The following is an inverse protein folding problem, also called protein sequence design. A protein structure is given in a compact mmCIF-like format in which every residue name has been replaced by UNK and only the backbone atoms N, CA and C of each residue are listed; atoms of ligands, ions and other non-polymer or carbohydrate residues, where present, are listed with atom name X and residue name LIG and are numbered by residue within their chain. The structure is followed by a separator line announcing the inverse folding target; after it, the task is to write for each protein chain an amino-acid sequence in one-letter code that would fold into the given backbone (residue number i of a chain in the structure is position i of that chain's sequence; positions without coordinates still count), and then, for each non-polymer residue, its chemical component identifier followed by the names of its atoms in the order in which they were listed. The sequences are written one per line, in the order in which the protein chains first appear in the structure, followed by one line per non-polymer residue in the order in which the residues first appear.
data_IF_978774769315
#
_entry.id   IF_978774769315
#
_cell.length_a   1.000
_cell.length_b   1.000
_cell.length_c   1.000
_cell.angle_alpha   90.00
_cell.angle_beta   90.00
_cell.angle_gamma   90.00
#
_symmetry.space_group_name_H-M   'P 1'
#
loop_
_entity.id
_entity.type
_entity.pdbx_description
1 polymer ?
#
# COMPACT_ATOMS: atom_id res chain seq x y z
N UNK A 1 -28.93 -6.43 12.80
CA UNK A 1 -27.75 -6.27 12.19
C UNK A 1 -27.85 -6.24 10.77
N UNK A 2 -28.02 -5.35 10.53
CA UNK A 2 -28.52 -5.26 8.58
C UNK A 2 -27.53 -5.21 7.74
N UNK A 3 -27.53 -6.60 6.93
CA UNK A 3 -26.86 -7.07 5.92
C UNK A 3 -26.64 -5.85 4.56
N UNK A 4 -25.67 -5.11 4.65
CA UNK A 4 -25.81 -4.03 3.13
C UNK A 4 -25.96 -4.76 2.10
N UNK A 5 -27.10 -5.03 1.86
CA UNK A 5 -27.40 -5.41 0.03
C UNK A 5 -26.47 -4.66 -0.78
N UNK A 6 -25.47 -4.78 -1.32
CA UNK A 6 -25.01 -4.13 -2.57
C UNK A 6 -26.14 -3.80 -3.71
N UNK A 7 -26.61 -2.81 -3.72
CA UNK A 7 -27.42 -2.30 -5.15
C UNK A 7 -27.23 -2.94 -6.23
N UNK A 8 -27.64 -3.82 -7.06
CA UNK A 8 -27.71 -4.62 -7.94
C UNK A 8 -27.78 -3.47 -9.33
N UNK A 9 -26.76 -3.55 -10.08
CA UNK A 9 -26.74 -2.02 -11.21
C UNK A 9 -26.71 -3.06 -12.17
N UNK A 10 -26.98 -3.08 -13.90
CA UNK A 10 -26.28 -3.66 -14.61
C UNK A 10 -25.35 -3.08 -15.48
N UNK A 11 -24.80 -1.81 -14.38
CA UNK A 11 -22.95 -1.70 -15.15
C UNK A 11 -22.64 -2.19 -13.58
N UNK A 12 -21.40 -3.50 -14.75
CA UNK A 12 -20.72 -4.37 -14.04
C UNK A 12 -18.97 -4.16 -13.07
N UNK A 13 -18.41 -3.48 -13.72
CA UNK A 13 -17.12 -2.68 -13.90
C UNK A 13 -16.67 -1.11 -14.29
N UNK A 14 -16.27 -0.91 -14.16
CA UNK A 14 -15.40 1.11 -14.32
C UNK A 14 -14.41 1.08 -14.03
N UNK A 15 -13.81 1.76 -14.77
CA UNK A 15 -12.64 1.97 -14.71
C UNK A 15 -12.37 3.63 -14.87
N UNK A 16 -11.36 3.99 -14.66
CA UNK A 16 -10.96 5.80 -15.12
C UNK A 16 -9.11 5.36 -15.66
N UNK A 17 -8.35 4.88 -16.13
CA UNK A 17 -7.06 4.77 -16.39
C UNK A 17 -6.13 5.94 -17.36
N UNK A 18 -4.89 6.06 -17.09
CA UNK A 18 -3.75 6.87 -18.03
C UNK A 18 -3.07 5.42 -18.92
N UNK A 19 -3.18 5.62 -20.11
CA UNK A 19 -2.67 4.80 -20.82
C UNK A 19 -3.04 2.98 -20.44
N UNK A 20 -2.12 2.03 -19.39
CA UNK A 20 -2.13 1.28 -19.27
C UNK A 20 -2.40 1.22 -17.78
N UNK A 21 -1.97 2.28 -16.88
CA UNK A 21 -2.07 2.51 -15.55
C UNK A 21 -3.44 2.90 -14.77
N UNK A 22 -4.07 2.08 -14.25
CA UNK A 22 -5.80 2.40 -13.76
C UNK A 22 -5.25 3.17 -12.38
N UNK A 23 -6.03 4.50 -12.83
CA UNK A 23 -6.01 5.24 -11.74
C UNK A 23 -7.13 5.61 -10.53
N UNK A 24 -8.21 5.08 -10.97
CA UNK A 24 -9.70 4.54 -9.89
C UNK A 24 -10.43 3.60 -11.19
N UNK A 25 -10.71 2.22 -9.90
CA UNK A 25 -11.92 1.47 -10.85
C UNK A 25 -12.96 1.07 -9.63
N UNK A 26 -13.87 0.85 -10.02
CA UNK A 26 -14.93 -0.02 -9.13
C UNK A 26 -15.22 -1.10 -9.45
N UNK A 27 -15.93 -2.25 -8.76
CA UNK A 27 -16.21 -3.65 -9.27
C UNK A 27 -17.41 -4.03 -8.80
N UNK A 28 -18.35 -4.08 -9.31
CA UNK A 28 -19.61 -4.88 -8.43
C UNK A 28 -19.56 -6.33 -7.93
N UNK A 29 -19.32 -6.81 -6.62
CA UNK A 29 -18.52 -8.05 -6.13
C UNK A 29 -19.45 -9.54 -6.65
N UNK A 30 -20.37 -9.78 -8.02
CA UNK A 30 -21.11 -10.84 -8.16
C UNK A 30 -20.71 -11.11 -9.68
N UNK A 31 -19.84 -10.61 -10.13
CA UNK A 31 -19.28 -11.09 -11.27
C UNK A 31 -17.64 -11.30 -12.09
N UNK A 32 -17.26 -12.69 -11.40
CA UNK A 32 -15.77 -12.89 -11.59
C UNK A 32 -15.23 -13.12 -13.07
N UNK A 33 -14.23 -12.02 -13.66
CA UNK A 33 -13.49 -11.91 -14.28
C UNK A 33 -13.50 -10.68 -15.14
N UNK A 34 -14.81 -9.86 -14.94
CA UNK A 34 -14.89 -8.22 -15.62
C UNK A 34 -13.98 -7.31 -15.70
N UNK A 35 -13.09 -7.46 -14.30
CA UNK A 35 -12.19 -6.56 -14.24
C UNK A 35 -10.79 -6.83 -14.47
N UNK A 36 -10.76 -7.96 -15.18
CA UNK A 36 -9.39 -8.55 -15.63
C UNK A 36 -9.57 -8.24 -17.26
N UNK A 37 -10.67 -7.87 -18.05
CA UNK A 37 -10.55 -7.51 -19.18
C UNK A 37 -10.11 -5.64 -19.58
N UNK A 38 -9.83 -5.37 -17.96
CA UNK A 38 -9.16 -4.24 -18.45
C UNK A 38 -7.86 -3.80 -18.51
N UNK A 39 -7.29 -4.89 -18.20
CA UNK A 39 -5.71 -5.21 -17.95
C UNK A 39 -5.83 -5.54 -19.45
N UNK A 40 -6.15 -6.46 -19.65
CA UNK A 40 -6.17 -6.58 -22.10
C UNK A 40 -6.50 -5.69 -22.58
N UNK A 41 -7.28 -4.53 -22.38
CA UNK A 41 -7.89 -4.03 -23.29
C UNK A 41 -7.05 -2.73 -23.30
N UNK A 42 -6.51 -1.90 -22.05
CA UNK A 42 -6.09 -0.58 -22.01
C UNK A 42 -5.23 -0.81 -22.80
N UNK A 43 -4.19 -1.61 -22.84
CA UNK A 43 -3.12 -1.81 -23.92
C UNK A 43 -2.90 -1.59 -25.44
N UNK A 44 -4.29 -2.06 -25.65
CA UNK A 44 -4.80 -1.93 -27.32
C UNK A 44 -5.48 -0.74 -27.60
N UNK A 45 -5.86 0.20 -26.29
CA UNK A 45 -6.01 1.60 -26.91
C UNK A 45 -5.22 2.40 -27.37
N UNK A 46 -5.95 3.56 -28.06
CA UNK A 46 -4.84 4.06 -28.93
C UNK A 46 -5.34 5.55 -28.43
N UNK A 47 -4.37 6.89 -28.37
CA UNK A 47 -4.41 7.80 -27.85
C UNK A 47 -4.03 8.86 -29.01
N UNK A 48 -3.91 8.92 -30.21
CA UNK A 48 -3.54 9.39 -31.10
C UNK A 48 -4.94 10.30 -31.49
N UNK A 49 -5.91 9.64 -31.54
CA UNK A 49 -7.12 10.63 -31.60
C UNK A 49 -7.57 10.18 -31.01
N UNK A 50 -9.11 10.57 -31.01
CA UNK A 50 -10.29 10.49 -29.98
C UNK A 50 -11.33 9.29 -30.11
N UNK A 51 -11.77 8.67 -29.21
CA UNK A 51 -11.94 7.31 -29.56
C UNK A 51 -13.38 7.09 -28.41
N UNK A 52 -14.80 6.70 -29.10
CA UNK A 52 -15.96 5.64 -28.96
C UNK A 52 -15.99 4.30 -29.09
N UNK A 53 -15.47 3.89 -28.41
CA UNK A 53 -15.90 2.16 -29.26
C UNK A 53 -17.02 1.35 -28.18
N UNK A 54 -17.16 0.27 -28.46
CA UNK A 54 -17.59 -0.97 -28.00
C UNK A 54 -17.25 -2.35 -28.39
N UNK A 55 -16.23 -3.21 -27.27
CA UNK A 55 -16.20 -4.39 -27.25
C UNK A 55 -17.33 -5.37 -27.29
N UNK A 56 -17.73 -6.37 -27.48
CA UNK A 56 -18.29 -7.19 -27.21
C UNK A 56 -17.97 -8.88 -26.89
N UNK A 57 -17.95 -8.92 -25.96
CA UNK A 57 -17.30 -9.82 -24.75
C UNK A 57 -18.33 -10.85 -24.13
N UNK A 58 -18.97 -11.91 -25.26
CA UNK A 58 -19.80 -13.30 -24.14
C UNK A 58 -21.34 -12.65 -23.99
N UNK A 59 -21.74 -12.33 -22.91
CA UNK A 59 -23.17 -11.51 -22.65
C UNK A 59 -22.92 -9.87 -22.33
N UNK A 60 -21.53 -9.36 -22.41
CA UNK A 60 -21.50 -8.11 -21.77
C UNK A 60 -20.94 -7.56 -22.85
N UNK A 61 -20.80 -6.07 -22.53
CA UNK A 61 -20.36 -5.10 -23.83
C UNK A 61 -19.18 -3.98 -22.34
N UNK A 62 -18.14 -3.89 -23.27
CA UNK A 62 -17.11 -3.05 -22.70
C UNK A 62 -17.50 -1.82 -23.33
N UNK A 63 -17.53 -0.69 -23.01
CA UNK A 63 -17.52 0.85 -23.71
C UNK A 63 -17.01 1.47 -22.98
N UNK A 64 -15.62 1.92 -23.93
CA UNK A 64 -14.73 3.55 -23.21
C UNK A 64 -14.92 4.54 -24.45
N UNK A 65 -15.10 5.34 -23.75
CA UNK A 65 -14.13 6.64 -24.56
C UNK A 65 -12.56 7.14 -23.68
N UNK A 66 -11.77 7.28 -25.12
CA UNK A 66 -10.41 7.36 -24.89
C UNK A 66 -10.45 8.52 -25.57
N UNK A 67 -9.74 9.75 -24.53
CA UNK A 67 -8.99 11.27 -25.01
C UNK A 67 -7.54 10.99 -25.71
N UNK A 68 -7.65 11.99 -26.59
CA UNK A 68 -6.73 12.54 -27.50
C UNK A 68 -5.91 13.82 -26.78
N UNK A 69 -4.31 13.78 -27.42
CA UNK A 69 -4.05 14.95 -26.49
C UNK A 69 -4.58 16.03 -27.38
N UNK A 70 -4.68 17.24 -26.29
CA UNK A 70 -5.52 18.49 -27.23
C UNK A 70 -4.80 18.61 -28.81
N UNK A 71 -5.51 18.60 -29.65
CA UNK A 71 -4.91 18.86 -30.85
C UNK A 71 -5.65 20.76 -30.55
N UNK A 72 -4.91 21.37 -31.26
CA UNK A 72 -4.90 22.42 -30.94
C UNK A 72 -6.38 23.25 -31.53
N UNK A 73 -7.31 22.52 -32.20
CA UNK A 73 -8.43 23.15 -32.52
C UNK A 73 -9.64 23.01 -31.86
N UNK A 74 -9.67 22.80 -30.64
CA UNK A 74 -11.28 22.41 -29.76
C UNK A 74 -10.81 23.26 -28.25
N UNK A 75 -10.49 24.10 -27.98
CA UNK A 75 -10.22 24.79 -26.50
C UNK A 75 -10.98 24.42 -25.55
N UNK A 76 -12.59 24.06 -26.00
CA UNK A 76 -13.71 24.58 -24.98
C UNK A 76 -13.76 22.40 -24.89
N UNK A 77 -13.26 21.66 -25.35
CA UNK A 77 -13.24 20.34 -24.67
C UNK A 77 -12.80 19.80 -23.47
N UNK A 78 -13.13 19.84 -22.06
CA UNK A 78 -12.21 19.18 -21.36
C UNK A 78 -12.09 18.15 -21.38
N UNK A 79 -10.90 18.05 -22.08
CA UNK A 79 -9.85 17.03 -22.32
C UNK A 79 -8.46 16.71 -22.16
N UNK A 80 -7.91 15.53 -21.23
CA UNK A 80 -6.63 15.69 -20.72
C UNK A 80 -6.07 14.37 -21.55
N UNK A 81 -5.22 14.14 -22.60
CA UNK A 81 -4.88 13.54 -23.87
C UNK A 81 -3.78 12.01 -22.90
N UNK A 82 -4.56 10.77 -23.33
CA UNK A 82 -3.76 9.50 -22.69
C UNK A 82 -5.13 9.14 -21.35
N UNK A 83 -5.87 9.75 -21.35
CA UNK A 83 -7.18 9.17 -20.26
C UNK A 83 -7.66 8.31 -20.99
N UNK A 84 -8.14 6.74 -20.60
CA UNK A 84 -9.42 6.13 -20.96
C UNK A 84 -10.15 6.42 -19.89
N UNK A 85 -11.75 6.20 -20.33
CA UNK A 85 -12.92 6.08 -19.37
C UNK A 85 -13.77 4.70 -19.61
N UNK A 86 -13.71 3.70 -19.09
CA UNK A 86 -14.23 2.24 -19.46
C UNK A 86 -15.39 2.12 -18.70
N UNK A 87 -16.29 0.98 -18.90
CA UNK A 87 -17.24 0.63 -18.10
C UNK A 87 -17.70 -0.98 -19.02
N UNK A 88 -18.29 -1.48 -18.13
CA UNK A 88 -18.75 -3.00 -18.50
C UNK A 88 -19.69 -3.07 -18.04
N UNK A 89 -20.85 -3.44 -19.38
CA UNK A 89 -22.20 -3.26 -19.50
C UNK A 89 -22.81 -4.50 -19.36
N UNK A 90 -24.27 -5.39 -19.01
CA UNK A 90 -24.93 -5.96 -19.67
C UNK A 90 -25.36 -5.62 -21.02
N UNK A 91 -25.29 -6.54 -21.30
CA UNK A 91 -25.16 -6.13 -23.33
C UNK A 91 -27.12 -5.87 -23.43
N UNK A 92 -28.23 -6.26 -22.89
CA UNK A 92 -29.77 -5.80 -22.79
C UNK A 92 -29.31 -4.42 -22.47
N UNK A 93 -28.91 -3.60 -21.41
CA UNK A 93 -28.62 -1.84 -21.03
C UNK A 93 -28.86 -1.51 -22.70
N UNK A 94 -28.20 -1.66 -23.84
CA UNK A 94 -27.63 -0.82 -24.61
C UNK A 94 -26.65 -0.04 -24.47
N UNK A 95 -26.13 0.80 -25.51
CA UNK A 95 -25.01 1.57 -25.82
C UNK A 95 -25.07 3.17 -24.85
N UNK A 96 -26.72 3.59 -24.59
CA UNK A 96 -26.87 4.87 -24.27
C UNK A 96 -26.71 5.24 -22.84
N UNK A 97 -27.00 4.26 -22.31
CA UNK A 97 -26.47 4.48 -21.37
C UNK A 97 -25.56 4.40 -20.24
N UNK A 98 -24.63 3.34 -21.03
CA UNK A 98 -23.38 3.21 -20.33
C UNK A 98 -22.69 4.55 -20.96
N UNK A 99 -22.63 5.08 -22.14
CA UNK A 99 -22.01 6.03 -23.12
C UNK A 99 -22.56 7.55 -22.41
N UNK A 100 -23.37 7.32 -21.62
CA UNK A 100 -24.40 8.40 -20.93
C UNK A 100 -23.72 8.55 -19.49
N UNK A 101 -23.17 7.85 -18.95
CA UNK A 101 -22.39 7.45 -17.88
C UNK A 101 -21.32 7.82 -17.81
N UNK A 102 -20.18 7.44 -19.18
CA UNK A 102 -19.09 7.60 -18.99
C UNK A 102 -19.03 9.11 -19.55
N UNK A 103 -19.72 9.99 -20.04
CA UNK A 103 -19.58 11.73 -20.26
C UNK A 103 -19.64 11.98 -18.75
N UNK A 104 -20.16 11.28 -17.84
CA UNK A 104 -21.12 12.52 -16.45
C UNK A 104 -19.61 12.13 -15.77
N UNK A 105 -18.92 10.55 -15.62
CA UNK A 105 -17.50 10.41 -14.78
C UNK A 105 -16.69 10.87 -15.31
N UNK A 106 -16.58 11.61 -16.48
CA UNK A 106 -15.39 12.29 -17.22
C UNK A 106 -15.32 13.71 -17.18
N UNK A 107 -16.76 14.18 -16.80
CA UNK A 107 -16.89 15.55 -16.52
C UNK A 107 -16.68 16.12 -15.13
N UNK A 108 -17.05 14.33 -14.57
CA UNK A 108 -16.62 14.98 -12.30
C UNK A 108 -15.40 14.56 -12.27
N UNK A 109 -14.59 13.94 -13.05
CA UNK A 109 -13.57 13.71 -13.07
C UNK A 109 -12.47 14.70 -13.19
N UNK A 110 -12.76 15.18 -14.55
CA UNK A 110 -11.78 16.36 -15.00
C UNK A 110 -11.96 17.40 -13.97
N UNK A 111 -13.63 18.14 -13.32
CA UNK A 111 -13.32 19.04 -12.51
C UNK A 111 -12.92 18.80 -11.05
N UNK A 112 -12.56 17.54 -10.36
CA UNK A 112 -12.12 17.05 -9.33
C UNK A 112 -10.54 16.87 -9.69
N UNK A 113 -9.69 16.57 -10.94
CA UNK A 113 -8.42 16.11 -11.21
C UNK A 113 -8.02 17.13 -12.71
N UNK A 114 -8.24 18.20 -12.38
CA UNK A 114 -8.21 19.51 -13.57
C UNK A 114 -6.79 19.11 -14.22
N UNK A 115 -6.99 19.00 -15.72
CA UNK A 115 -5.76 18.69 -16.73
C UNK A 115 -4.71 19.90 -16.89
N UNK A 116 -4.90 20.76 -16.06
CA UNK A 116 -3.85 21.90 -16.14
C UNK A 116 -2.88 22.14 -15.27
N UNK A 117 -3.48 21.18 -14.13
CA UNK A 117 -3.15 20.77 -12.68
C UNK A 117 -2.08 19.46 -12.37
N UNK A 118 -2.70 18.66 -13.17
CA UNK A 118 -2.69 17.26 -12.99
C UNK A 118 -1.56 16.31 -14.18
N UNK A 119 -0.35 16.28 -13.52
CA UNK A 119 0.12 15.50 -14.59
C UNK A 119 -0.24 13.81 -14.26
N UNK A 120 -1.39 13.23 -14.94
CA UNK A 120 -1.81 11.80 -14.92
C UNK A 120 -0.68 11.25 -15.63
N UNK A 121 0.45 11.18 -16.31
CA UNK A 121 1.53 10.28 -16.32
C UNK A 121 2.36 10.35 -14.84
N UNK A 122 2.01 10.43 -14.22
CA UNK A 122 2.93 11.04 -12.69
C UNK A 122 2.29 9.95 -11.58
N UNK A 123 1.12 9.99 -11.64
CA UNK A 123 0.19 9.48 -10.95
C UNK A 123 0.40 7.70 -10.80
N UNK A 124 0.70 7.59 -9.33
CA UNK A 124 0.46 5.87 -9.51
C UNK A 124 -0.34 5.12 -9.65
N UNK A 125 -0.57 3.62 -9.90
CA UNK A 125 -1.56 2.96 -9.76
C UNK A 125 -2.32 3.23 -8.44
N UNK A 126 -4.05 3.73 -8.73
CA UNK A 126 -4.74 3.55 -8.43
C UNK A 126 -4.82 5.19 -7.37
N UNK A 127 -3.82 5.77 -7.84
CA UNK A 127 -3.79 7.59 -7.82
C UNK A 127 -5.05 8.46 -7.31
N UNK A 128 -5.79 7.85 -8.41
CA UNK A 128 -7.01 8.84 -7.95
C UNK A 128 -8.12 7.61 -7.58
N UNK A 129 -7.65 6.91 -6.38
CA UNK A 129 -8.47 5.88 -5.87
C UNK A 129 -9.57 6.76 -4.79
N UNK A 130 -9.79 8.12 -4.68
CA UNK A 130 -10.29 8.83 -3.86
C UNK A 130 -12.11 8.76 -4.68
N UNK A 131 -12.53 8.81 -6.17
CA UNK A 131 -12.92 8.99 -7.04
C UNK A 131 -13.71 7.39 -7.08
N UNK A 132 -13.47 6.50 -6.38
CA UNK A 132 -14.06 5.07 -6.15
C UNK A 132 -15.27 5.17 -5.94
N UNK A 133 -16.19 5.86 -5.12
CA UNK A 133 -16.77 6.12 -4.12
C UNK A 133 -17.92 6.91 -5.29
N UNK A 134 -17.48 8.08 -6.24
CA UNK A 134 -18.31 8.77 -7.01
C UNK A 134 -18.64 7.54 -8.34
N UNK A 135 -17.41 6.42 -8.83
CA UNK A 135 -18.34 5.73 -9.84
C UNK A 135 -18.91 4.74 -8.94
N UNK A 136 -19.20 3.93 -8.20
CA UNK A 136 -20.03 3.56 -7.40
C UNK A 136 -21.72 4.17 -7.78
N UNK A 137 -21.83 5.30 -6.80
CA UNK A 137 -22.50 5.96 -6.84
C UNK A 137 -23.13 5.99 -8.13
N UNK A 138 -22.75 6.33 -9.44
CA UNK A 138 -22.85 7.00 -10.39
C UNK A 138 -23.53 5.57 -11.17
N UNK A 139 -22.73 4.48 -11.30
CA UNK A 139 -22.79 3.32 -11.84
C UNK A 139 -24.21 2.72 -10.71
N UNK A 140 -25.04 3.24 -9.97
CA UNK A 140 -25.83 2.71 -9.55
C UNK A 140 -27.38 3.41 -9.98
N UNK A 141 -26.88 5.13 -9.99
CA UNK A 141 -27.59 5.73 -10.39
C UNK A 141 -28.58 5.53 -11.58
N UNK A 142 -27.43 5.91 -12.58
CA UNK A 142 -27.16 5.77 -14.28
C UNK A 142 -27.54 4.00 -14.49
N UNK A 143 -27.73 3.43 -13.59
CA UNK A 143 -28.31 1.48 -14.08
C UNK A 143 -29.77 1.57 -13.69
N UNK A 144 -30.05 2.24 -12.74
CA UNK A 144 -31.04 1.55 -12.09
C UNK A 144 -32.19 2.70 -11.74
N UNK A 145 -31.36 3.74 -11.74
CA UNK A 145 -33.01 5.02 -11.11
C UNK A 145 -33.57 5.47 -12.97
N UNK A 146 -34.39 5.91 -12.70
CA UNK A 146 -35.23 6.69 -14.64
C UNK A 146 -34.32 7.97 -14.77
N UNK A 147 -34.39 8.59 -13.12
CA UNK A 147 -33.68 10.23 -13.58
C UNK A 147 -32.18 9.90 -13.93
N UNK A 148 -31.25 8.45 -13.55
CA UNK A 148 -29.69 8.70 -14.14
C UNK A 148 -30.10 8.23 -15.25
N UNK A 149 -30.82 7.82 -15.82
CA UNK A 149 -31.34 7.08 -17.53
C UNK A 149 -31.66 8.05 -18.16
N UNK A 150 -32.27 9.05 -17.93
CA UNK A 150 -32.57 10.09 -18.55
C UNK A 150 -31.63 11.35 -18.52
N UNK A 151 -30.88 11.35 -17.77
CA UNK A 151 -29.17 12.24 -17.44
C UNK A 151 -28.78 11.78 -18.71
N UNK A 152 -27.97 10.71 -18.79
CA UNK A 152 -27.34 9.61 -19.71
C UNK A 152 -27.88 9.94 -20.69
N UNK A 153 -29.58 9.61 -21.21
CA UNK A 153 -29.90 10.20 -22.87
C UNK A 153 -29.81 11.83 -22.82
N UNK A 154 -29.60 12.62 -21.95
CA UNK A 154 -29.45 14.15 -22.48
C UNK A 154 -28.10 14.27 -22.63
N UNK A 155 -27.21 13.54 -21.47
CA UNK A 155 -25.48 13.83 -21.86
C UNK A 155 -25.09 12.84 -23.14
N UNK A 156 -25.37 11.71 -23.40
CA UNK A 156 -25.39 11.69 -25.11
C UNK A 156 -25.53 12.52 -25.79
N UNK A 157 -26.92 13.01 -25.74
CA UNK A 157 -27.61 13.68 -27.15
C UNK A 157 -26.38 15.09 -26.88
N UNK A 158 -26.01 15.38 -25.89
CA UNK A 158 -25.63 17.00 -26.14
C UNK A 158 -23.73 16.90 -26.47
N UNK A 159 -22.88 15.40 -26.45
CA UNK A 159 -21.97 15.18 -26.59
C UNK A 159 -21.52 14.38 -27.13
N UNK A 160 -22.12 13.37 -27.60
CA UNK A 160 -22.29 12.35 -28.36
C UNK A 160 -23.05 11.92 -29.79
N UNK A 161 -22.85 12.55 -31.09
CA UNK A 161 -23.42 12.79 -31.88
C UNK A 161 -23.83 11.30 -32.49
N UNK A 162 -24.79 11.06 -32.41
CA UNK A 162 -24.91 9.93 -32.64
C UNK A 162 -24.30 8.28 -31.83
N UNK A 163 -25.29 7.89 -31.46
CA UNK A 163 -24.51 6.50 -30.29
C UNK A 163 -24.54 5.70 -31.66
N UNK A 164 -25.48 5.41 -32.54
CA UNK A 164 -25.60 4.65 -33.46
C UNK A 164 -24.15 4.61 -34.08
N UNK A 165 -23.64 5.31 -34.45
CA UNK A 165 -22.50 5.56 -35.22
C UNK A 165 -21.11 4.92 -34.90
N UNK A 166 -21.43 4.81 -33.49
CA UNK A 166 -20.00 4.19 -32.19
C UNK A 166 -19.85 2.74 -32.77
N UNK A 167 -18.27 2.49 -33.58
CA UNK A 167 -18.15 1.34 -33.94
C UNK A 167 -18.04 0.10 -32.91
N UNK A 168 -18.62 -1.08 -33.04
CA UNK A 168 -18.61 -2.59 -32.43
C UNK A 168 -17.69 -2.94 -32.83
N UNK A 169 -16.60 -3.90 -32.27
CA UNK A 169 -15.61 -4.61 -32.52
C UNK A 169 -15.75 -6.40 -31.50
N UNK A 170 -15.54 -7.14 -32.28
CA UNK A 170 -15.78 -8.83 -31.18
C UNK A 170 -14.35 -8.35 -30.46
N UNK A 171 -13.84 -8.10 -29.26
CA UNK A 171 -13.13 -8.68 -28.24
C UNK A 171 -11.81 -9.39 -28.89
N UNK A 172 -12.71 -11.00 -28.95
CA UNK A 172 -11.75 -12.42 -29.53
C UNK A 172 -11.16 -12.09 -30.57
N UNK A 173 -11.25 -11.12 -31.37
CA UNK A 173 -10.45 -10.92 -32.60
C UNK A 173 -8.87 -9.98 -32.43
N UNK A 174 -9.27 -9.18 -31.09
CA UNK A 174 -8.33 -8.34 -30.90
C UNK A 174 -7.14 -8.97 -29.73
N UNK A 175 -7.57 -10.67 -29.29
CA UNK A 175 -7.38 -11.88 -28.32
C UNK A 175 -6.27 -12.55 -29.09
N UNK A 176 -6.64 -12.53 -30.50
CA UNK A 176 -6.29 -14.06 -31.11
C UNK A 176 -4.63 -14.27 -31.70
N UNK A 177 -3.91 -13.86 -30.50
CA UNK A 177 -2.41 -14.09 -30.64
C UNK A 177 -1.89 -14.63 -29.44
N UNK A 178 -2.38 -15.05 -28.72
CA UNK A 178 -1.51 -15.93 -27.41
C UNK A 178 -2.24 -15.86 -25.80
N UNK A 179 -3.40 -14.72 -25.84
CA UNK A 179 -3.55 -14.54 -24.36
C UNK A 179 -5.16 -15.10 -24.26
N UNK A 180 -5.08 -16.20 -24.00
CA UNK A 180 -6.50 -17.06 -24.09
C UNK A 180 -7.30 -16.64 -22.38
N UNK A 181 -8.20 -15.66 -22.36
CA UNK A 181 -9.10 -15.27 -21.17
C UNK A 181 -9.55 -16.37 -20.85
N UNK A 182 -8.75 -17.22 -20.11
CA UNK A 182 -8.76 -18.31 -18.88
C UNK A 182 -8.46 -17.42 -17.59
N UNK A 183 -8.40 -16.35 -17.65
CA UNK A 183 -8.68 -15.56 -16.28
C UNK A 183 -8.96 -15.71 -15.24
N UNK A 184 -9.59 -16.43 -14.71
CA UNK A 184 -9.70 -17.16 -13.47
C UNK A 184 -8.55 -17.22 -12.58
N UNK A 185 -8.54 -16.34 -11.48
CA UNK A 185 -7.22 -16.04 -10.48
C UNK A 185 -6.23 -15.16 -11.67
N UNK A 186 -6.39 -13.45 -10.92
CA UNK A 186 -5.94 -12.91 -10.05
C UNK A 186 -6.01 -11.54 -10.33
N UNK A 187 -6.90 -11.27 -9.28
CA UNK A 187 -7.46 -9.81 -8.62
C UNK A 187 -7.48 -9.73 -7.10
N UNK A 188 -7.68 -10.68 -6.45
CA UNK A 188 -7.51 -11.25 -5.09
C UNK A 188 -6.06 -10.30 -4.34
N UNK A 189 -4.86 -10.42 -4.71
CA UNK A 189 -3.77 -9.98 -4.18
C UNK A 189 -3.53 -8.03 -4.54
N UNK A 190 -4.42 -8.12 -5.85
CA UNK A 190 -4.01 -6.31 -5.85
C UNK A 190 -5.12 -5.32 -5.18
N UNK A 191 -6.48 -6.29 -4.77
CA UNK A 191 -7.92 -5.97 -4.07
C UNK A 191 -7.55 -6.29 -2.42
N UNK A 192 -6.70 -6.92 -1.95
CA UNK A 192 -6.38 -7.49 -0.72
C UNK A 192 -5.27 -6.10 0.27
N UNK A 193 -3.77 -5.64 -0.72
CA UNK A 193 -3.71 -4.76 -0.23
C UNK A 193 -4.33 -3.32 -0.48
N UNK A 194 -4.88 -3.05 -1.59
CA UNK A 194 -5.46 -1.35 -1.94
C UNK A 194 -6.57 -1.31 -1.15
N UNK A 195 -7.09 -2.32 -0.86
CA UNK A 195 -8.85 -2.15 0.12
C UNK A 195 -8.13 -1.66 1.92
N UNK A 196 -7.18 -2.45 2.17
CA UNK A 196 -6.91 -2.19 3.23
C UNK A 196 -5.97 -0.82 3.42
N UNK A 197 -5.17 -0.56 2.57
CA UNK A 197 -4.70 0.79 2.11
C UNK A 197 -5.63 2.20 2.42
N UNK A 198 -7.14 1.54 1.75
CA UNK A 198 -7.48 3.07 1.55
C UNK A 198 -8.66 2.79 2.98
N UNK A 199 -8.86 1.92 3.62
CA UNK A 199 -9.58 2.21 5.30
C UNK A 199 -8.38 2.68 6.13
N UNK A 200 -6.90 2.86 5.81
CA UNK A 200 -6.47 3.28 6.47
C UNK A 200 -6.36 4.87 6.13
N UNK A 201 -6.34 5.25 5.45
CA UNK A 201 -5.70 6.81 4.44
C UNK A 201 -7.33 7.23 4.83
N UNK A 202 -8.46 7.03 4.47
CA UNK A 202 -9.46 7.67 4.24
C UNK A 202 -10.10 8.56 6.13
N UNK A 203 -9.64 7.63 6.64
CA UNK A 203 -9.92 8.13 8.18
C UNK A 203 -8.47 9.06 8.52
N UNK A 204 -6.96 8.89 8.06
CA UNK A 204 -6.31 9.89 8.70
C UNK A 204 -6.18 11.63 7.93
N UNK A 205 -7.00 11.73 6.52
CA UNK A 205 -7.06 12.94 6.17
C UNK A 205 -8.41 13.85 6.40
N UNK A 206 -9.34 13.11 7.36
CA UNK A 206 -10.66 13.85 7.88
C UNK A 206 -10.20 14.54 9.21
N UNK A 207 -9.06 13.91 9.83
CA UNK A 207 -8.29 14.08 10.88
C UNK A 207 -7.51 15.40 10.75
N UNK A 208 -6.74 15.69 9.57
CA UNK A 208 -5.78 16.75 9.53
C UNK A 208 -6.51 17.54 9.01
N UNK A 209 -7.44 18.02 8.31
CA UNK A 209 -8.43 19.04 8.37
C UNK A 209 -8.97 19.52 9.75
N UNK A 210 -9.78 18.75 10.41
CA UNK A 210 -10.20 18.88 11.83
C UNK A 210 -9.23 19.60 12.51
N UNK A 211 -7.92 19.26 12.09
CA UNK A 211 -7.08 19.88 13.77
C UNK A 211 -6.32 20.77 13.23
N UNK A 212 -6.44 21.24 11.62
CA UNK A 212 -6.13 22.72 11.30
C UNK A 212 -7.28 23.98 11.56
N UNK A 213 -8.34 23.19 11.36
CA UNK A 213 -9.48 24.18 12.07
C UNK A 213 -9.67 24.73 13.58
N UNK A 214 -9.54 23.55 13.87
CA UNK A 214 -9.30 23.48 15.68
C UNK A 214 -8.45 24.23 16.41
N UNK A 215 -7.37 24.09 15.50
CA UNK A 215 -6.29 25.07 15.81
C UNK A 215 -6.05 26.27 15.62
N UNK A 216 -7.11 26.76 14.58
CA UNK A 216 -7.33 28.30 14.33
C UNK A 216 -8.91 28.59 14.90
N UNK A 217 -9.48 28.00 15.26
CA UNK A 217 -11.31 28.17 16.30
C UNK A 217 -10.62 28.37 18.00
N UNK A 218 -9.65 27.81 18.20
CA UNK A 218 -8.97 27.62 19.52
C UNK A 218 -8.11 29.18 19.92
N UNK A 219 -7.05 29.57 18.47
CA UNK A 219 -6.56 30.86 18.50
C UNK A 219 -7.75 32.25 18.69
N UNK A 220 -8.94 31.75 18.00
CA UNK A 220 -9.90 32.67 17.90
C UNK A 220 -10.77 33.26 19.16
N UNK A 221 -10.80 31.64 19.82
CA UNK A 221 -11.72 31.86 20.89
C UNK A 221 -10.37 32.74 22.53
N UNK A 222 -8.83 32.11 22.19
CA UNK A 222 -8.19 33.08 22.89
C UNK A 222 -7.99 34.26 22.61
N UNK A 223 -8.36 35.04 21.14
CA UNK A 223 -8.02 36.53 21.32
C UNK A 223 -9.50 37.07 21.74
N UNK A 224 -10.58 36.37 21.43
CA UNK A 224 -11.62 36.79 21.88
C UNK A 224 -11.56 36.87 23.60
N UNK A 225 -11.30 35.96 24.16
CA UNK A 225 -11.19 36.17 25.63
C UNK A 225 -10.28 37.61 26.33
N UNK A 226 -8.93 37.50 25.59
CA UNK A 226 -8.11 38.32 26.08
C UNK A 226 -8.72 39.60 25.44
N UNK A 227 -9.61 39.96 24.43
CA UNK A 227 -9.97 41.48 24.28
C UNK A 227 -11.29 41.74 25.41
N UNK A 228 -12.34 40.68 25.91
CA UNK A 228 -12.77 40.88 26.38
C UNK A 228 -12.27 41.35 27.94
N UNK A 229 -11.25 40.71 28.27
CA UNK A 229 -10.45 40.85 29.73
C UNK A 229 -9.57 42.16 29.79
N UNK A 230 -9.60 42.59 28.42
CA UNK A 230 -8.99 43.77 28.41
C UNK A 230 -9.60 44.66 28.37
N UNK A 231 -11.03 45.28 27.47
CA UNK A 231 -12.65 46.16 28.04
C UNK A 231 -12.86 45.82 29.95
N UNK A 232 -12.89 44.66 29.73
CA UNK A 232 -13.61 44.48 31.36
C UNK A 232 -12.37 44.90 33.18
N UNK A 233 -11.06 44.84 32.04
CA UNK A 233 -9.98 45.69 32.84
C UNK A 233 -10.14 47.21 32.83
N UNK A 234 -10.43 47.55 31.65
CA UNK A 234 -10.63 49.27 31.43
C UNK A 234 -11.75 49.96 32.55
N UNK A 235 -12.68 48.94 32.58
CA UNK A 235 -13.90 49.36 32.89
C UNK A 235 -14.12 49.22 34.51
N UNK A 236 -13.25 48.03 35.43
CA UNK A 236 -13.52 47.70 36.77
C UNK A 236 -11.57 47.98 37.14
N UNK A 237 -10.87 48.71 36.88
CA UNK A 237 -9.71 48.60 37.60
C UNK A 237 -9.02 46.97 37.58
N UNK A 238 -8.04 46.41 37.03
CA UNK A 238 -7.74 45.26 37.28
C UNK A 238 -7.25 44.91 38.38
N UNK A 239 -7.51 43.63 39.10
CA UNK A 239 -7.51 43.37 40.36
C UNK A 239 -5.82 42.68 40.88
N UNK A 240 -4.81 42.63 39.83
CA UNK A 240 -3.92 41.90 40.05
C UNK A 240 -2.70 42.75 40.14
N UNK A 241 -2.85 44.09 40.97
CA UNK A 241 -1.68 44.71 40.75
C UNK A 241 -1.84 44.89 42.40
N UNK A 242 -1.07 44.31 43.13
CA UNK A 242 -1.38 44.39 44.36
C UNK A 242 -0.94 43.49 45.44
N UNK A 243 0.42 42.77 45.28
CA UNK A 243 1.17 42.46 46.44
C UNK A 243 2.26 41.52 45.87
N UNK A 244 3.41 42.26 46.65
CA UNK A 244 5.08 41.33 46.23
C UNK A 244 5.07 41.12 48.11
N UNK A 245 5.03 39.70 47.35
CA UNK A 245 5.69 38.84 48.83
C UNK A 245 6.50 37.35 48.41
N UNK A 246 7.43 38.23 48.30
CA UNK A 246 8.48 36.80 48.17
C UNK A 246 8.28 35.38 49.31
N UNK A 247 8.25 34.27 48.26
CA UNK A 247 8.50 32.82 48.36
C UNK A 247 9.41 32.46 47.38
N UNK A 248 10.74 31.99 47.80
CA UNK A 248 11.17 31.15 47.17
C UNK A 248 11.04 29.74 47.28
N UNK A 249 10.81 29.49 45.95
CA UNK A 249 11.20 28.28 45.89
C UNK A 249 11.09 27.75 44.10
N UNK A 250 12.45 27.30 43.75
CA UNK A 250 12.91 26.34 42.62
C UNK A 250 11.89 26.59 41.18
N UNK A 251 12.45 27.67 40.32
CA UNK A 251 12.66 26.98 38.84
C UNK A 251 13.14 25.83 39.01
N UNK A 252 12.48 24.84 39.28
CA UNK A 252 12.44 23.61 37.99
C UNK A 252 12.06 23.37 36.85
N UNK A 253 12.85 23.85 35.51
CA UNK A 253 12.49 23.61 33.91
C UNK A 253 11.39 22.44 34.09
N UNK A 254 10.56 23.01 33.51
CA UNK A 254 9.23 22.32 33.04
C UNK A 254 9.86 21.15 31.52
N UNK A 255 9.64 19.95 31.62
CA UNK A 255 10.36 19.69 31.08
C UNK A 255 9.42 19.82 29.11
N UNK A 256 10.04 20.35 28.27
CA UNK A 256 9.95 20.27 27.15
C UNK A 256 8.83 18.73 26.79
N UNK A 257 7.49 18.83 26.62
CA UNK A 257 6.17 18.58 26.06
C UNK A 257 7.62 17.83 24.66
N UNK A 258 8.32 16.55 24.71
CA UNK A 258 8.79 15.51 23.50
C UNK A 258 7.49 15.54 22.88
N UNK A 259 7.56 16.37 21.55
CA UNK A 259 6.51 15.77 20.49
C UNK A 259 6.73 14.29 20.25
N UNK A 260 5.89 12.97 20.93
CA UNK A 260 5.89 11.76 20.39
C UNK A 260 5.24 12.06 18.99
N UNK A 261 6.22 12.59 18.05
CA UNK A 261 6.08 12.26 16.46
C UNK A 261 6.25 10.67 16.94
N UNK A 262 5.41 9.83 16.95
CA UNK A 262 5.47 8.33 16.13
C UNK A 262 6.26 8.77 15.06
N UNK A 263 8.04 8.72 15.34
CA UNK A 263 8.41 8.64 14.11
C UNK A 263 8.35 6.96 13.06
N UNK A 264 7.40 7.12 11.74
CA UNK A 264 7.44 5.86 11.31
C UNK A 264 8.98 6.20 10.48
N UNK A 265 9.48 5.45 11.46
CA UNK A 265 10.94 5.29 10.99
C UNK A 265 10.70 4.02 9.74
N UNK A 266 10.75 4.58 8.16
CA UNK A 266 10.67 3.45 7.29
C UNK A 266 11.68 2.54 7.71
N UNK A 267 11.25 1.46 8.12
CA UNK A 267 11.77 0.22 8.59
C UNK A 267 11.88 -0.20 7.43
N UNK A 268 13.35 -0.54 6.82
CA UNK A 268 14.03 -1.39 6.15
C UNK A 268 13.26 -2.51 5.95
N UNK A 269 14.07 -3.48 4.81
CA UNK A 269 13.27 -4.98 4.86
C UNK A 269 14.40 -5.54 3.64
N UNK A 270 14.50 -6.84 4.59
CA UNK A 270 14.31 -7.82 5.39
C UNK A 270 14.28 -7.09 6.84
N UNK A 271 13.35 -6.80 8.09
CA UNK A 271 13.11 -6.52 9.58
C UNK A 271 12.76 -7.47 10.05
N UNK A 272 13.38 -7.22 11.26
CA UNK A 272 13.02 -8.43 12.24
C UNK A 272 12.73 -7.63 13.82
N UNK A 273 11.64 -7.53 13.83
CA UNK A 273 11.40 -6.62 15.45
C UNK A 273 11.29 -7.64 16.23
N UNK A 274 12.30 -7.69 17.55
CA UNK A 274 11.99 -8.64 18.75
C UNK A 274 11.95 -7.82 19.56
N UNK A 275 10.47 -8.14 20.35
CA UNK A 275 9.32 -7.80 21.39
C UNK A 275 10.08 -8.54 22.56
N UNK A 276 10.16 -7.95 23.48
CA UNK A 276 11.11 -9.12 24.43
C UNK A 276 10.40 -8.51 26.29
N UNK A 277 9.99 -9.20 27.07
CA UNK A 277 9.55 -9.09 28.39
C UNK A 277 10.58 -9.62 29.27
N UNK A 278 10.76 -10.76 28.86
CA UNK A 278 12.73 -11.08 29.37
C UNK A 278 13.45 -10.18 29.16
N UNK A 279 14.13 -10.04 30.24
CA UNK A 279 15.37 -9.77 30.40
C UNK A 279 16.41 -10.30 29.60
N UNK A 280 17.71 -9.78 28.37
CA UNK A 280 17.82 -10.23 27.10
C UNK A 280 19.37 -9.43 27.58
N UNK A 281 20.56 -10.31 27.79
CA UNK A 281 21.39 -9.76 27.59
C UNK A 281 22.07 -9.34 26.01
N UNK A 282 23.40 -8.79 26.07
CA UNK A 282 24.02 -8.08 24.92
C UNK A 282 24.39 -9.16 23.92
N UNK A 283 24.86 -10.23 24.62
CA UNK A 283 25.72 -11.57 24.33
C UNK A 283 24.18 -12.33 23.46
N UNK A 284 23.11 -12.00 24.67
CA UNK A 284 22.05 -13.37 23.32
C UNK A 284 21.29 -11.99 22.66
N UNK A 285 21.40 -10.44 22.49
CA UNK A 285 20.84 -9.86 21.49
C UNK A 285 22.07 -9.92 20.13
N UNK A 286 22.61 -10.02 20.45
CA UNK A 286 23.92 -10.22 19.33
C UNK A 286 24.18 -11.78 18.89
N UNK A 287 23.91 -12.76 19.50
CA UNK A 287 23.78 -14.04 19.09
C UNK A 287 22.16 -14.40 18.22
N UNK A 288 21.03 -13.48 19.22
CA UNK A 288 20.09 -14.07 17.98
C UNK A 288 20.04 -13.18 17.03
N UNK A 289 20.39 -11.71 16.54
CA UNK A 289 20.40 -11.40 15.49
C UNK A 289 21.19 -11.71 14.45
N UNK A 290 22.73 -12.38 14.92
CA UNK A 290 22.88 -12.89 14.06
C UNK A 290 22.26 -14.46 13.24
N UNK A 291 21.84 -14.87 13.93
CA UNK A 291 20.76 -16.06 13.67
C UNK A 291 20.14 -15.66 13.33
N UNK A 292 19.33 -14.64 13.26
CA UNK A 292 18.37 -14.04 12.12
C UNK A 292 18.37 -13.88 10.73
N UNK A 293 19.62 -12.77 11.17
CA UNK A 293 20.74 -12.63 9.60
C UNK A 293 21.03 -13.81 9.15
N UNK A 294 21.10 -14.66 9.37
CA UNK A 294 21.81 -15.84 8.52
C UNK A 294 20.60 -16.44 8.15
N UNK A 295 19.44 -17.22 8.92
CA UNK A 295 18.81 -17.77 8.59
C UNK A 295 17.86 -16.89 7.67
N UNK A 296 17.31 -15.75 7.34
CA UNK A 296 17.15 -14.82 6.27
C UNK A 296 18.17 -15.12 5.06
N UNK A 297 18.89 -14.29 5.59
CA UNK A 297 20.27 -14.49 4.33
C UNK A 297 20.20 -15.38 3.43
N UNK A 298 20.15 -17.34 4.52
CA UNK A 298 20.39 -18.18 3.75
C UNK A 298 19.22 -19.01 2.86
N UNK A 299 18.19 -18.97 3.79
CA UNK A 299 17.01 -18.93 3.15
C UNK A 299 16.38 -18.19 1.78
N UNK A 300 16.57 -16.61 1.43
CA UNK A 300 16.48 -15.93 0.36
C UNK A 300 17.66 -15.30 -0.43
N UNK A 301 17.78 -15.08 -1.55
CA UNK A 301 19.09 -14.36 -1.67
C UNK A 301 19.64 -12.96 -1.11
N UNK A 302 19.13 -12.65 -0.34
CA UNK A 302 19.22 -11.76 0.33
C UNK A 302 20.44 -11.18 1.06
N UNK A 303 21.13 -10.53 0.27
CA UNK A 303 22.88 -10.21 1.23
C UNK A 303 22.09 -9.62 2.99
N UNK A 304 23.47 -10.31 3.45
CA UNK A 304 23.63 -9.77 4.94
C UNK A 304 23.48 -8.72 5.23
N UNK A 305 23.83 -7.69 4.65
CA UNK A 305 23.79 -6.40 4.63
C UNK A 305 22.70 -5.52 4.83
N UNK A 306 21.78 -6.45 4.17
CA UNK A 306 19.95 -5.60 3.96
C UNK A 306 19.59 -6.52 4.72
N UNK A 307 20.11 -7.04 5.87
CA UNK A 307 18.59 -7.62 7.05
C UNK A 307 19.07 -6.82 8.44
N UNK A 308 18.13 -6.16 8.74
CA UNK A 308 18.01 -5.67 10.01
C UNK A 308 17.30 -6.51 10.94
N UNK A 309 17.86 -6.10 11.95
CA UNK A 309 17.29 -6.97 13.59
C UNK A 309 17.25 -5.41 14.80
N UNK A 310 15.80 -5.70 15.06
CA UNK A 310 15.46 -4.37 15.98
C UNK A 310 14.97 -5.34 17.48
N UNK A 311 15.85 -4.88 18.61
CA UNK A 311 15.29 -5.36 20.20
C UNK A 311 14.21 -4.57 20.57
N UNK A 312 13.23 -4.52 21.31
CA UNK A 312 12.14 -3.69 21.45
C UNK A 312 11.91 -3.95 23.40
N UNK A 313 12.40 -3.61 24.02
CA UNK A 313 12.02 -4.09 25.77
C UNK A 313 10.61 -3.64 26.19
N UNK A 314 9.42 -4.56 26.31
CA UNK A 314 8.00 -3.95 26.67
C UNK A 314 7.96 -4.69 28.09
N UNK A 315 8.75 -4.68 29.06
CA UNK A 315 8.57 -5.51 30.05
C UNK A 315 7.54 -4.53 31.16
N UNK A 316 7.43 -3.45 30.71
CA UNK A 316 6.59 -2.33 31.17
C UNK A 316 5.53 -1.92 30.41
N UNK A 317 4.98 -2.72 29.67
CA UNK A 317 3.94 -2.86 28.38
C UNK A 317 3.06 -3.80 29.25
N UNK A 318 1.69 -3.17 29.42
CA UNK A 318 0.47 -4.11 29.57
C UNK A 318 -0.48 -4.71 28.60
N UNK A 319 -0.15 -5.67 28.36
CA UNK A 319 -0.45 -6.85 27.15
C UNK A 319 -1.55 -7.97 27.77
N UNK A 320 -2.48 -7.82 26.98
CA UNK A 320 -3.41 -8.45 27.57
C UNK A 320 -3.76 -9.90 26.67
N UNK A 321 -4.22 -11.23 27.06
CA UNK A 321 -4.53 -11.99 26.16
C UNK A 321 -5.89 -12.67 26.74
N UNK A 322 -6.87 -13.01 26.04
CA UNK A 322 -8.38 -13.59 26.44
C UNK A 322 -8.69 -12.31 27.61
N UNK A 323 -8.43 -11.46 27.96
CA UNK A 323 -8.94 -10.47 28.77
C UNK A 323 -8.18 -10.25 30.11
N UNK A 324 -7.27 -11.25 30.25
CA UNK A 324 -6.20 -11.00 31.35
C UNK A 324 -4.90 -10.88 31.00
N UNK A 325 -4.13 -10.02 31.75
CA UNK A 325 -2.57 -9.70 31.49
C UNK A 325 -1.44 -10.43 31.80
N UNK A 326 -0.59 -10.78 30.68
CA UNK A 326 0.11 -11.08 30.36
C UNK A 326 1.56 -11.03 29.71
N UNK A 327 2.52 -11.19 29.96
CA UNK A 327 3.73 -10.92 29.79
C UNK A 327 4.25 -12.11 28.86
N UNK A 328 4.73 -11.21 27.69
CA UNK A 328 4.82 -12.17 26.29
C UNK A 328 6.39 -11.91 25.62
N UNK A 329 7.01 -12.64 25.05
CA UNK A 329 7.55 -12.31 24.04
C UNK A 329 7.10 -12.79 22.74
N UNK A 330 7.18 -11.57 21.27
CA UNK A 330 6.92 -11.40 20.08
C UNK A 330 8.12 -11.28 19.13
N UNK A 331 7.66 -12.27 18.14
CA UNK A 331 9.00 -11.37 17.39
C UNK A 331 8.43 -10.69 16.05
N UNK A 332 8.41 -9.92 15.23
CA UNK A 332 7.30 -9.42 14.35
C UNK A 332 8.93 -9.66 13.00
N UNK A 333 8.57 -10.24 11.91
CA UNK A 333 9.21 -10.42 11.04
C UNK A 333 8.92 -9.73 9.27
N UNK A 334 9.18 -8.27 9.00
CA UNK A 334 8.48 -7.45 8.07
C UNK A 334 9.52 -8.48 6.50
N UNK A 335 8.78 -8.90 5.93
CA UNK A 335 9.46 -9.58 4.73
C UNK A 335 8.39 -9.60 3.94
N UNK A 336 9.09 -9.53 2.53
CA UNK A 336 8.71 -8.97 1.47
C UNK A 336 8.10 -10.52 0.81
N UNK A 337 6.68 -10.29 0.48
CA UNK A 337 5.62 -11.86 -0.43
C UNK A 337 5.94 -11.64 -1.85
N UNK A 338 6.31 -12.74 -2.34
CA UNK A 338 6.66 -12.47 -3.89
C UNK A 338 5.79 -14.29 -4.72
N UNK A 339 6.10 -14.12 -5.59
CA UNK A 339 5.65 -15.46 -6.67
C UNK A 339 6.73 -16.53 -6.38
N UNK A 340 7.68 -16.28 -5.87
CA UNK A 340 8.48 -17.50 -5.97
C UNK A 340 8.59 -18.07 -4.41
N UNK A 341 7.80 -17.23 -3.36
CA UNK A 341 7.66 -17.63 -2.22
C UNK A 341 6.94 -18.50 -1.64
N UNK A 342 6.51 -19.93 -1.37
CA UNK A 342 5.80 -20.97 -1.20
C UNK A 342 5.25 -20.75 0.31
N UNK A 343 3.97 -21.18 1.20
CA UNK A 343 3.55 -21.63 2.09
C UNK A 343 4.76 -22.20 3.17
N UNK A 344 5.68 -23.51 2.10
CA UNK A 344 6.50 -24.41 3.05
C UNK A 344 7.82 -22.93 3.41
N UNK A 345 8.09 -21.92 2.67
CA UNK A 345 9.04 -21.45 3.07
C UNK A 345 8.75 -20.70 4.12
N UNK A 346 7.62 -20.45 4.34
CA UNK A 346 7.55 -19.33 5.70
C UNK A 346 7.19 -20.35 6.72
N UNK A 347 6.71 -21.65 6.23
CA UNK A 347 6.61 -22.55 7.40
C UNK A 347 8.44 -22.71 8.09
N UNK A 348 8.99 -23.09 7.40
CA UNK A 348 10.34 -23.09 7.31
C UNK A 348 11.17 -22.44 8.09
N UNK A 349 10.91 -20.68 7.50
CA UNK A 349 11.59 -19.59 8.24
C UNK A 349 11.22 -19.59 9.54
N UNK A 350 9.78 -20.05 10.02
CA UNK A 350 9.32 -19.44 11.28
C UNK A 350 10.03 -20.70 12.11
N UNK A 351 9.68 -21.63 11.84
CA UNK A 351 10.46 -23.05 12.52
C UNK A 351 11.43 -22.49 13.05
N UNK A 352 12.69 -21.80 12.16
CA UNK A 352 14.52 -22.10 12.33
C UNK A 352 14.21 -20.56 13.16
N UNK A 353 13.65 -19.42 12.99
CA UNK A 353 13.31 -18.60 13.81
C UNK A 353 12.75 -19.10 15.93
N UNK A 354 11.99 -19.73 15.54
CA UNK A 354 11.57 -20.53 16.94
C UNK A 354 12.49 -21.21 17.45
N UNK A 355 13.53 -21.86 16.58
CA UNK A 355 14.37 -22.86 17.18
C UNK A 355 15.74 -21.85 17.84
N UNK A 356 15.82 -20.45 16.69
CA UNK A 356 17.07 -19.95 17.19
C UNK A 356 16.51 -19.31 18.64
N UNK A 357 15.32 -18.81 18.92
CA UNK A 357 14.93 -18.14 19.99
C UNK A 357 15.22 -19.39 21.24
N UNK A 358 14.55 -20.33 20.84
CA UNK A 358 14.68 -21.90 22.33
C UNK A 358 15.96 -21.73 22.28
N UNK A 359 17.34 -22.19 21.61
CA UNK A 359 18.50 -21.94 21.58
C UNK A 359 19.12 -21.16 22.55
N UNK A 360 19.19 -19.77 22.00
CA UNK A 360 19.65 -18.40 22.57
C UNK A 360 18.76 -17.78 24.12
N UNK A 361 17.77 -18.30 24.05
CA UNK A 361 16.93 -17.40 25.07
C UNK A 361 16.06 -19.09 26.25
N UNK A 362 16.04 -20.10 25.34
CA UNK A 362 15.33 -21.22 26.30
C UNK A 362 15.62 -22.08 27.26
N UNK A 363 17.23 -22.25 27.10
CA UNK A 363 17.49 -22.17 28.09
C UNK A 363 17.03 -22.00 29.48
N UNK A 364 16.39 -20.94 29.84
CA UNK A 364 16.10 -19.63 30.97
C UNK A 364 16.51 -18.85 31.33
N UNK A 365 16.49 -17.72 32.00
CA UNK A 365 17.28 -17.03 32.73
C UNK A 365 17.82 -17.59 34.26
N UNK A 366 19.02 -17.67 34.41
CA UNK A 366 19.66 -18.62 35.59
C UNK A 366 19.19 -17.42 37.25
N UNK A 367 18.17 -18.16 37.47
CA UNK A 367 17.52 -17.71 39.02
C UNK A 367 18.56 -16.81 39.49
N UNK A 368 18.39 -15.25 40.57
CA UNK A 368 19.07 -14.67 40.88
C UNK A 368 19.15 -15.36 42.41
N UNK A 369 17.86 -15.46 42.61
CA UNK A 369 17.78 -16.73 43.69
C UNK A 369 16.95 -18.13 43.90
N UNK A 370 16.85 -18.83 44.02
CA UNK A 370 16.69 -19.86 44.07
C UNK A 370 14.76 -20.10 44.25
N UNK A 371 14.45 -19.46 45.16
CA UNK A 371 12.87 -18.15 45.52
C UNK A 371 12.41 -18.42 44.75
N UNK A 372 13.32 -16.97 43.67
CA UNK A 372 12.55 -16.36 42.42
C UNK A 372 11.81 -17.29 41.62
N UNK A 373 10.53 -16.87 40.94
CA UNK A 373 9.63 -17.90 40.36
C UNK A 373 10.18 -17.65 38.86
N UNK A 374 9.86 -19.13 38.27
CA UNK A 374 10.30 -19.67 36.84
C UNK A 374 9.42 -18.24 36.30
N UNK A 375 10.80 -17.78 35.36
CA UNK A 375 10.38 -16.63 34.43
C UNK A 375 9.94 -17.19 33.07
N UNK A 376 8.94 -17.14 32.37
CA UNK A 376 8.60 -17.51 30.94
C UNK A 376 8.86 -16.88 30.08
N UNK A 377 9.86 -17.72 29.27
CA UNK A 377 11.31 -16.87 28.38
C UNK A 377 10.66 -17.42 27.22
N UNK A 378 9.60 -18.24 27.04
CA UNK A 378 8.80 -18.77 25.42
C UNK A 378 8.67 -17.68 24.83
N UNK A 379 8.72 -17.94 23.35
CA UNK A 379 8.36 -17.30 22.58
C UNK A 379 6.49 -17.31 22.14
N UNK A 380 6.03 -16.24 22.47
CA UNK A 380 4.65 -16.94 22.27
C UNK A 380 4.24 -16.68 21.02
N UNK A 381 4.44 -15.92 19.74
CA UNK A 381 4.70 -15.75 18.41
C UNK A 381 5.47 -15.21 17.76
N UNK A 382 5.34 -15.88 16.34
CA UNK A 382 6.34 -15.07 15.29
C UNK A 382 5.00 -14.90 14.49
N UNK A 383 5.36 -13.53 14.00
CA UNK A 383 4.27 -12.72 12.87
C UNK A 383 5.13 -12.16 11.59
N UNK A 384 4.64 -13.52 10.56
CA UNK A 384 5.53 -12.67 9.39
C UNK A 384 4.37 -11.46 8.99
N UNK A 385 4.76 -10.38 8.81
CA UNK A 385 3.83 -9.28 8.01
C UNK A 385 4.82 -8.79 6.64
N UNK A 386 3.63 -9.35 6.07
CA UNK A 386 3.70 -8.91 3.99
C UNK A 386 3.12 -7.20 4.16
N UNK A 387 3.86 -7.63 2.33
CA UNK A 387 3.42 -5.45 2.08
C UNK A 387 4.28 -3.86 2.40
N UNK A 388 5.35 -4.36 0.91
CA UNK A 388 5.79 -2.66 1.23
C UNK A 388 6.14 -2.33 -0.27
N UNK A 389 5.67 -1.40 -0.75
CA UNK A 389 5.48 -1.01 -1.84
C UNK A 389 6.45 -0.52 -2.63
N UNK A 390 7.79 0.30 -1.92
CA UNK A 390 9.15 0.75 -2.24
C UNK A 390 9.74 1.29 -1.19
N UNK A 391 11.11 0.96 -1.76
CA UNK A 391 12.20 1.76 -0.27
C UNK A 391 13.46 1.85 -0.94
N UNK A 392 14.10 2.42 -0.41
CA UNK A 392 15.69 2.82 -0.96
C UNK A 392 15.93 3.22 0.26
N UNK A 393 17.00 1.93 0.43
CA UNK A 393 18.23 1.63 1.21
C UNK A 393 19.39 1.88 1.29
N UNK A 394 20.33 2.24 1.54
CA UNK A 394 21.73 2.62 1.37
C UNK A 394 21.73 3.59 -0.33
N UNK A 395 20.77 4.19 -0.30
CA UNK A 395 20.91 4.90 -1.46
C UNK A 395 20.37 3.98 -2.90
N UNK A 396 20.18 2.73 -2.82
CA UNK A 396 19.56 1.85 -3.67
C UNK A 396 18.06 1.57 -4.00
N UNK A 397 17.48 1.63 -4.78
CA UNK A 397 16.02 1.08 -4.22
C UNK A 397 15.76 -0.59 -4.33
N UNK A 398 15.47 -0.88 -3.57
CA UNK A 398 15.35 -2.60 -2.98
C UNK A 398 14.34 -2.92 -3.66
N UNK A 399 14.87 -4.71 -4.55
CA UNK A 399 13.68 -4.82 -5.70
C UNK A 399 12.83 -5.75 -5.54
N UNK A 400 11.75 -6.25 -5.76
CA UNK A 400 10.75 -6.71 -5.81
C UNK A 400 11.00 -8.23 -5.46
N UNK A 401 10.54 -8.57 -4.36
CA UNK A 401 11.20 -10.04 -4.16
C UNK A 401 11.51 -11.29 -4.65
N UNK A 402 12.12 -11.86 -5.04
CA UNK A 402 12.97 -12.44 -5.94
C UNK A 402 13.63 -11.74 -7.03
N UNK A 403 13.89 -10.78 -6.91
CA UNK A 403 14.43 -10.14 -8.29
C UNK A 403 15.70 -9.59 -7.48
N UNK A 404 16.48 -9.95 -6.30
CA UNK A 404 17.69 -9.49 -5.84
C UNK A 404 18.72 -10.38 -6.49
N UNK A 405 18.58 -11.26 -7.79
CA UNK A 405 20.20 -11.76 -7.97
C UNK A 405 19.91 -10.49 -9.19
N UNK A 406 19.06 -10.02 -10.57
CA UNK A 406 18.72 -9.23 -11.07
C UNK A 406 19.59 -7.88 -10.67
N UNK A 407 18.82 -7.52 -9.27
CA UNK A 407 18.91 -6.40 -9.12
C UNK A 407 20.80 -6.19 -8.24
N UNK A 408 21.17 -7.07 -7.75
CA UNK A 408 22.69 -7.46 -7.38
C UNK A 408 23.78 -7.16 -8.62
N UNK A 409 22.77 -7.56 -10.08
CA UNK A 409 23.83 -7.50 -11.44
C UNK A 409 23.67 -6.04 -12.04
N UNK A 410 22.86 -5.21 -11.13
CA UNK A 410 22.44 -3.66 -12.18
C UNK A 410 23.07 -3.23 -11.17
N UNK A 411 23.34 -3.40 -10.07
CA UNK A 411 23.93 -2.22 -8.94
C UNK A 411 25.40 -2.82 -8.19
N UNK A 412 25.68 -4.05 -9.17
CA UNK A 412 27.06 -4.53 -9.23
C UNK A 412 28.52 -3.24 -8.67
N UNK A 413 28.61 -2.29 -10.34
CA UNK A 413 29.86 -1.72 -10.15
C UNK A 413 29.63 -0.65 -9.31
N UNK A 414 28.46 -0.07 -8.83
CA UNK A 414 28.23 1.05 -7.36
C UNK A 414 28.91 -0.03 -6.50
N UNK A 415 29.01 -1.05 -5.72
CA UNK A 415 28.52 -2.04 -4.90
C UNK A 415 30.20 -2.06 -5.03
N UNK A 416 31.12 -2.35 -5.43
CA UNK A 416 32.13 -2.52 -6.00
C UNK A 416 33.16 -0.96 -5.95
N UNK A 417 32.70 0.05 -6.13
CA UNK A 417 33.68 1.11 -6.10
C UNK A 417 33.05 2.10 -4.51
N UNK A 418 32.12 1.44 -3.88
CA UNK A 418 31.95 1.81 -2.82
C UNK A 418 32.92 1.07 -1.13
N UNK A 419 33.09 -0.22 -2.21
CA UNK A 419 34.15 -1.10 -1.35
C UNK A 419 35.81 -0.94 -1.06
N UNK A 420 35.97 -0.44 -2.81
CA UNK A 420 37.22 0.07 -3.54
C UNK A 420 37.49 1.18 -2.53
N UNK A 421 36.22 2.13 -2.10
CA UNK A 421 36.41 3.55 -1.64
C UNK A 421 36.97 3.48 0.16
N UNK A 422 36.77 1.69 0.79
CA UNK A 422 36.81 1.58 2.00
C UNK A 422 35.44 1.44 2.95
N UNK A 423 34.46 1.30 2.39
CA UNK A 423 33.12 1.19 2.83
C UNK A 423 33.45 -0.15 3.20
N UNK A 424 33.56 -0.53 4.47
CA UNK A 424 33.61 -1.48 5.02
C UNK A 424 32.61 -2.62 4.89
N UNK A 425 31.08 -2.29 5.45
CA UNK A 425 29.88 -2.75 5.11
C UNK A 425 29.59 -3.55 3.37
N UNK A 426 30.02 -2.45 2.84
CA UNK A 426 30.03 -3.12 1.21
C UNK A 426 31.46 -3.70 0.99
N UNK A 427 32.47 -3.32 1.54
CA UNK A 427 33.24 -5.17 0.95
C UNK A 427 33.02 -6.18 1.60
N UNK A 428 32.38 -6.21 3.01
CA UNK A 428 31.87 -7.41 3.46
C UNK A 428 30.67 -8.37 2.51
N UNK A 429 29.64 -7.44 1.89
CA UNK A 429 28.58 -7.68 0.59
C UNK A 429 28.97 -8.30 -0.10
N UNK A 430 30.27 -7.08 -1.04
CA UNK A 430 30.77 -8.02 -2.15
C UNK A 430 31.49 -9.44 -1.96
N UNK A 431 31.99 -9.49 -0.67
CA UNK A 431 32.48 -10.63 -0.48
C UNK A 431 31.64 -11.57 -0.37
N UNK A 432 30.30 -11.56 0.32
CA UNK A 432 29.51 -12.46 0.48
C UNK A 432 29.00 -12.76 -0.63
N UNK A 433 29.05 -11.84 -1.70
CA UNK A 433 28.27 -12.12 -3.15
C UNK A 433 29.02 -12.97 -4.04
N UNK A 434 30.17 -12.79 -3.59
CA UNK A 434 31.42 -13.40 -4.64
C UNK A 434 31.53 -14.88 -4.04
N UNK A 435 31.33 -15.37 -2.85
CA UNK A 435 31.40 -16.51 -2.14
C UNK A 435 29.78 -17.24 -2.07
N UNK A 436 28.92 -16.48 -2.17
CA UNK A 436 27.66 -17.65 -2.01
C UNK A 436 27.02 -17.33 -3.90
N UNK A 437 27.82 -16.77 -4.79
CA UNK A 437 27.39 -16.44 -6.43
C UNK A 437 26.10 -16.13 -6.25
N UNK A 438 25.90 -15.03 -5.70
CA UNK A 438 24.28 -14.54 -5.79
C UNK A 438 24.29 -13.72 -6.38
N UNK A 439 24.75 -12.73 -7.79
CA UNK A 439 24.94 -12.53 -8.80
C UNK A 439 25.11 -13.21 -9.76
N UNK A 440 25.12 -14.71 -10.27
CA UNK A 440 25.24 -15.76 -11.19
C UNK A 440 23.51 -15.93 -11.14
N UNK A 441 23.87 -15.88 -12.71
CA UNK A 441 22.17 -16.13 -13.18
C UNK A 441 22.35 -17.99 -13.55
N UNK A 442 22.10 -18.65 -12.23
CA UNK A 442 21.74 -20.14 -12.13
C UNK A 442 20.67 -20.97 -10.70
N UNK A 443 20.57 -22.49 -10.90
CA UNK A 443 19.95 -22.46 -9.33
C UNK A 443 21.16 -22.33 -8.18
N UNK A 444 20.60 -21.51 -7.19
CA UNK A 444 20.74 -21.54 -5.94
C UNK A 444 22.04 -22.65 -5.54
N UNK A 445 23.10 -22.69 -5.05
CA UNK A 445 24.04 -23.97 -4.35
C UNK A 445 23.42 -24.67 -3.26
N UNK A 446 21.86 -24.02 -2.94
CA UNK A 446 21.48 -25.48 -1.94
C UNK A 446 20.53 -25.60 -2.78
N UNK A 447 19.81 -24.94 -3.83
CA UNK A 447 19.02 -25.72 -5.37
C UNK A 447 19.86 -26.51 -5.96
N UNK A 448 21.65 -26.70 -5.95
CA UNK A 448 22.33 -27.19 -7.14
C UNK A 448 22.59 -28.73 -5.82
N UNK A 449 22.66 -28.24 -4.05
CA UNK A 449 22.56 -29.08 -3.56
C UNK A 449 21.42 -30.67 -3.49
N UNK A 450 20.28 -29.71 -3.48
CA UNK A 450 19.33 -30.61 -3.32
C UNK A 450 18.41 -31.57 -4.50
N UNK A 451 19.23 -30.45 -6.13
CA UNK A 451 19.04 -30.95 -7.56
C UNK A 451 20.46 -32.60 -7.21
N UNK A 452 21.45 -32.30 -6.66
CA UNK A 452 22.88 -33.21 -6.88
C UNK A 452 22.28 -34.88 -5.35
N UNK A 453 21.35 -34.16 -4.52
CA UNK A 453 21.30 -35.18 -3.42
C UNK A 453 19.47 -35.81 -4.18
N UNK A 454 19.44 -35.67 -5.44
CA UNK A 454 18.12 -36.15 -6.12
C UNK A 454 17.09 -36.46 -5.33
N UNK A 455 16.57 -34.79 -4.39
CA UNK A 455 15.42 -34.95 -3.54
C UNK A 455 14.44 -33.76 -4.65
N UNK A 456 14.53 -33.39 -5.74
CA UNK A 456 13.67 -32.53 -6.40
C UNK A 456 12.80 -33.62 -7.02
N UNK A 457 12.15 -34.27 -6.90
CA UNK A 457 10.86 -35.01 -7.74
C UNK A 457 10.39 -36.20 -6.62
N UNK A 458 9.46 -35.74 -6.06
CA UNK A 458 8.73 -36.41 -6.02
C UNK A 458 7.29 -35.87 -5.01
N UNK A 459 6.52 -35.61 -6.00
CA UNK A 459 4.63 -35.50 -5.92
C UNK A 459 4.57 -34.28 -5.28
#
# INVERSE_FOLDING_TARGET
MASSTAAATPLLYSCIAYHNTVLTEHTISSVSGTSGLASVILPKIQHETAQKLTYTHNENFIHYIADASPSSANSDSLSAGGLTYMVVAKADLGRRIPFGYLVEIKKRFLKEYNPERTNFGSLPAYGAAAFNGQLKQLMVEYGTTKAGKDDAFANVQNQIDNVRGIMTENIERVLERGERIDLLVDKTDRLGGSARDFRVRSTGLRRKMWWKNMRLMVIMVVVIIFLVYLLVGFGCGLPAWGRQTSIEAGFGALPSYVTLQAEVHERTMPFYEVKHTTPLTVSQKDELANAITTIHSTKFSTPKLFVNVEFQDTSNASTYVGGKQKAANHLFAHVRSGPSRRREDWEDLTSQLQAAWDKTVGAGLPKVRRSDPDQDTSLRSIVLMGDLMFMKELGFIVPQAGGDVQWLQENWEEFNKRADAGDDDFKGMVEEVKERRLNESGPSKQQQLEEALGWGDSA
#
